data_IF_504810706587
#
_entry.id   IF_504810706587
#
_cell.length_a   1.000
_cell.length_b   1.000
_cell.length_c   1.000
_cell.angle_alpha   90.00
_cell.angle_beta   90.00
_cell.angle_gamma   90.00
#
_symmetry.space_group_name_H-M   'P 1'
#
loop_
_entity.id
_entity.type
_entity.pdbx_description
1 polymer ?
#
# COMPACT_ATOMS: atom_id res chain seq x y z
N UNK A 1 -11.94 7.69 -3.93
CA UNK A 1 -11.62 6.29 -2.64
C UNK A 1 -9.88 6.70 -2.36
N UNK A 2 -9.91 6.17 -1.18
CA UNK A 2 -8.55 5.88 -0.35
C UNK A 2 -8.22 4.73 -0.49
N UNK A 3 -7.51 4.15 -1.07
CA UNK A 3 -6.94 2.47 -1.30
C UNK A 3 -5.57 2.30 -0.12
N UNK A 4 -5.37 1.38 0.75
CA UNK A 4 -4.12 0.91 1.30
C UNK A 4 -3.65 -0.27 0.88
N UNK A 5 -1.94 -0.36 0.46
CA UNK A 5 -1.33 -1.29 0.58
C UNK A 5 -0.40 -1.71 1.26
N UNK A 6 -0.06 -3.04 1.92
CA UNK A 6 0.48 -3.26 3.14
C UNK A 6 1.45 -4.16 2.72
N UNK A 7 2.49 -3.89 2.32
CA UNK A 7 3.83 -4.60 1.81
C UNK A 7 4.43 -4.96 3.06
N UNK A 8 4.65 -6.38 3.55
CA UNK A 8 5.70 -7.22 4.21
C UNK A 8 6.68 -8.17 3.64
N UNK A 9 8.19 -7.81 3.76
CA UNK A 9 9.00 -8.32 3.12
C UNK A 9 10.36 -8.46 3.97
N UNK A 10 11.22 -9.53 3.94
CA UNK A 10 12.31 -10.27 4.78
C UNK A 10 13.74 -9.26 4.46
N UNK A 11 14.54 -9.13 4.20
CA UNK A 11 15.95 -8.84 3.99
C UNK A 11 16.98 -9.66 3.97
N UNK A 12 17.58 -10.08 3.19
CA UNK A 12 18.08 -10.95 3.18
C UNK A 12 19.42 -11.09 4.00
N UNK A 13 20.25 -12.23 4.34
CA UNK A 13 21.41 -11.81 5.57
C UNK A 13 22.25 -10.88 5.17
N UNK A 14 22.72 -10.06 6.21
CA UNK A 14 23.83 -9.23 5.42
C UNK A 14 23.29 -7.72 5.19
N UNK A 15 21.87 -7.64 4.61
CA UNK A 15 21.21 -6.22 4.11
C UNK A 15 20.54 -5.54 4.86
N UNK A 16 20.72 -4.37 4.34
CA UNK A 16 20.22 -3.07 5.03
C UNK A 16 18.76 -2.85 5.00
N UNK A 17 18.49 -1.48 5.38
CA UNK A 17 17.17 -1.17 4.71
C UNK A 17 17.91 0.30 3.69
N UNK A 18 19.23 0.86 4.03
CA UNK A 18 19.45 1.68 3.11
C UNK A 18 19.67 0.90 1.35
N UNK A 19 19.77 -0.75 1.95
CA UNK A 19 19.88 -1.10 0.32
C UNK A 19 18.25 -1.42 -0.29
N UNK A 20 17.81 -1.59 0.49
CA UNK A 20 16.28 -1.64 0.33
C UNK A 20 15.89 -0.20 -0.07
N UNK A 21 16.08 1.03 0.47
CA UNK A 21 15.49 2.04 0.22
C UNK A 21 15.91 2.44 -1.30
N UNK A 22 17.47 2.42 -1.37
CA UNK A 22 18.17 2.32 -2.90
C UNK A 22 17.36 1.85 -3.85
N UNK A 23 16.94 0.54 -3.71
CA UNK A 23 16.56 -0.51 -4.86
C UNK A 23 14.61 0.18 -4.89
N UNK A 24 14.19 0.19 -3.63
CA UNK A 24 12.46 0.00 -3.82
C UNK A 24 11.96 1.41 -4.02
N UNK A 25 13.07 3.07 -4.04
CA UNK A 25 12.85 4.27 -4.53
C UNK A 25 11.84 4.03 -5.62
N UNK A 26 10.90 4.94 -5.69
CA UNK A 26 9.89 5.59 -7.09
C UNK A 26 10.61 6.62 -7.39
N UNK A 27 11.09 6.68 -8.85
CA UNK A 27 12.09 8.02 -9.79
C UNK A 27 10.58 8.46 -10.13
N UNK A 28 9.59 7.49 -10.28
CA UNK A 28 8.55 7.99 -11.23
C UNK A 28 7.14 8.10 -10.35
N UNK A 29 6.24 9.23 -9.97
CA UNK A 29 5.43 9.51 -9.63
C UNK A 29 4.10 8.75 -10.01
N UNK A 30 3.03 8.61 -9.39
CA UNK A 30 1.32 8.37 -9.49
C UNK A 30 0.25 8.77 -9.94
N UNK A 31 0.70 10.35 -10.51
CA UNK A 31 -0.12 11.49 -11.00
C UNK A 31 -1.53 11.40 -9.69
N UNK A 32 -1.38 11.05 -8.64
CA UNK A 32 -2.41 10.80 -7.79
C UNK A 32 -1.76 11.23 -6.38
N UNK A 33 -2.46 11.73 -5.20
CA UNK A 33 -2.71 11.91 -4.09
C UNK A 33 -1.86 10.69 -3.67
N UNK A 34 -0.97 10.22 -3.20
CA UNK A 34 -0.05 9.07 -2.81
C UNK A 34 0.88 9.23 -1.65
N UNK A 35 0.76 8.78 -0.73
CA UNK A 35 1.36 8.77 0.52
C UNK A 35 2.26 6.95 0.91
N UNK A 36 3.41 6.94 1.15
CA UNK A 36 3.91 5.86 1.62
C UNK A 36 4.59 5.98 3.06
N UNK A 37 4.54 5.13 3.82
CA UNK A 37 5.32 4.94 4.94
C UNK A 37 5.77 3.78 5.02
N UNK A 38 7.58 3.56 5.66
CA UNK A 38 7.76 2.50 5.75
C UNK A 38 8.07 2.38 7.00
N UNK A 39 8.08 1.51 7.79
CA UNK A 39 8.36 0.51 9.29
C UNK A 39 9.33 -0.13 9.04
N UNK A 40 9.85 -0.54 9.89
CA UNK A 40 10.79 -1.79 10.40
C UNK A 40 10.22 -2.15 11.47
N UNK A 41 9.99 -3.94 11.31
CA UNK A 41 9.83 -4.27 12.86
C UNK A 41 10.15 -4.53 13.48
N UNK A 42 9.73 -4.04 15.21
CA UNK A 42 10.58 -3.89 16.65
C UNK A 42 10.59 -5.04 16.81
N UNK A 43 10.36 -5.99 16.41
CA UNK A 43 10.52 -7.47 16.72
C UNK A 43 11.83 -8.57 15.53
N UNK A 44 11.62 -7.65 14.44
CA UNK A 44 12.11 -8.60 13.41
C UNK A 44 12.86 -7.78 12.47
N UNK A 45 14.36 -6.80 13.19
CA UNK A 45 14.64 -5.36 12.26
C UNK A 45 14.96 -5.68 10.38
N UNK A 46 14.83 -6.90 9.48
CA UNK A 46 14.55 -7.29 8.85
C UNK A 46 13.36 -7.20 7.93
N UNK A 47 12.76 -7.42 9.10
CA UNK A 47 11.29 -7.40 8.15
C UNK A 47 10.80 -5.79 7.79
N UNK A 48 10.76 -5.83 7.38
CA UNK A 48 9.89 -4.04 6.31
C UNK A 48 8.65 -3.69 5.95
N UNK A 49 8.16 -3.11 6.52
CA UNK A 49 6.82 -2.60 6.30
C UNK A 49 6.66 -2.11 5.66
N UNK A 50 6.00 -1.85 4.43
CA UNK A 50 5.62 -0.36 3.46
C UNK A 50 3.91 -0.43 3.67
N UNK A 51 3.52 0.63 4.11
CA UNK A 51 1.99 1.02 3.96
C UNK A 51 2.04 2.35 2.74
N UNK A 52 1.15 1.77 2.10
CA UNK A 52 1.14 3.22 0.67
C UNK A 52 -0.36 3.17 0.56
N UNK A 53 -1.14 4.72 1.19
CA UNK A 53 -1.94 5.53 0.82
C UNK A 53 -1.99 6.02 -0.08
N UNK A 54 -3.02 5.75 -1.27
CA UNK A 54 -3.47 6.55 -2.44
C UNK A 54 -5.21 7.03 -2.39
N UNK A 55 -5.11 8.44 -2.80
CA UNK A 55 -6.62 8.64 -3.11
C UNK A 55 -6.45 9.01 -4.00
N UNK A 56 -7.49 8.52 -5.13
CA UNK A 56 -7.53 8.78 -6.41
C UNK A 56 -9.31 8.12 -7.06
N UNK A 57 -9.27 8.81 -7.45
CA UNK A 57 -11.10 7.89 -8.75
C UNK A 57 -10.59 6.22 -9.03
N UNK A 58 -11.26 5.92 -9.68
CA UNK A 58 -11.19 4.58 -10.23
C UNK A 58 -10.12 4.19 -11.42
N UNK A 59 -10.22 5.47 -12.32
CA UNK A 59 -9.78 5.38 -13.96
C UNK A 59 -8.25 5.86 -13.20
N UNK A 60 -7.78 6.50 -12.42
CA UNK A 60 -6.18 6.83 -11.92
C UNK A 60 -6.21 6.10 -11.43
N UNK A 61 -6.25 5.27 -10.53
CA UNK A 61 -5.88 4.36 -9.69
C UNK A 61 -5.95 2.92 -10.40
N UNK A 62 -6.22 2.57 -11.71
CA UNK A 62 -6.03 1.93 -12.56
C UNK A 62 -4.62 1.87 -13.85
N UNK A 63 -4.38 3.10 -13.56
CA UNK A 63 -3.45 3.91 -14.33
C UNK A 63 -1.76 3.91 -13.75
N UNK A 64 -2.32 4.25 -11.97
CA UNK A 64 -1.25 3.94 -11.32
C UNK A 64 -0.47 2.64 -10.85
N UNK A 65 -1.78 1.50 -11.16
CA UNK A 65 -1.08 0.63 -11.09
C UNK A 65 -0.43 -0.01 -12.75
N UNK A 66 -0.72 0.43 -13.34
CA UNK A 66 0.25 0.29 -14.79
C UNK A 66 1.85 1.21 -14.28
N UNK A 67 1.64 1.94 -13.44
CA UNK A 67 3.38 2.81 -13.36
C UNK A 67 4.03 1.59 -12.35
N UNK A 68 3.17 1.29 -11.27
CA UNK A 68 3.87 0.26 -10.23
C UNK A 68 4.35 -1.08 -11.16
N UNK A 69 3.38 -1.44 -11.80
CA UNK A 69 3.79 -2.92 -12.44
C UNK A 69 5.31 -2.59 -13.10
N UNK A 70 5.68 -1.76 -13.91
CA UNK A 70 6.71 -0.78 -14.77
C UNK A 70 7.73 -0.61 -14.06
N UNK A 71 7.57 0.38 -12.94
CA UNK A 71 8.62 0.42 -11.45
C UNK A 71 9.33 -0.49 -10.96
N UNK A 72 7.98 -1.44 -10.85
CA UNK A 72 8.47 -2.98 -10.28
C UNK A 72 9.33 -3.78 -11.27
N UNK A 73 9.12 -4.20 -12.54
CA UNK A 73 10.08 -4.55 -12.78
C UNK A 73 11.71 -4.14 -13.49
N UNK A 74 11.29 -2.65 -13.93
CA UNK A 74 12.64 -2.13 -13.48
C UNK A 74 13.72 -2.03 -12.63
N UNK A 75 13.31 -2.58 -11.41
CA UNK A 75 14.11 -2.35 -10.32
C UNK A 75 13.43 -3.70 -9.59
N UNK A 76 14.17 -5.15 -9.70
CA UNK A 76 13.79 -6.24 -8.91
C UNK A 76 14.96 -5.73 -7.26
N UNK A 77 13.80 -6.33 -6.69
CA UNK A 77 14.51 -6.42 -5.14
C UNK A 77 15.01 -7.61 -4.76
N UNK A 78 15.01 -8.63 -5.66
CA UNK A 78 15.54 -10.17 -5.87
C UNK A 78 16.60 -10.48 -4.97
N UNK A 79 17.88 -9.53 -4.57
CA UNK A 79 18.80 -9.81 -4.63
C UNK A 79 19.20 -8.70 -2.91
N UNK A 80 18.10 -8.53 -2.57
CA UNK A 80 18.06 -7.42 -1.75
C UNK A 80 16.73 -8.33 -0.24
N UNK A 81 15.45 -8.74 -0.69
CA UNK A 81 14.77 -9.38 0.07
C UNK A 81 14.66 -10.82 -0.04
N UNK A 82 14.27 -11.32 0.87
CA UNK A 82 14.20 -13.05 0.87
C UNK A 82 12.60 -12.99 -0.39
N UNK A 83 12.55 -13.83 -1.38
CA UNK A 83 11.62 -14.43 -1.81
C UNK A 83 9.63 -14.65 -1.35
N UNK A 84 9.98 -14.44 -0.24
CA UNK A 84 8.17 -14.04 0.70
C UNK A 84 7.93 -13.16 0.60
N UNK A 85 7.05 -12.83 0.26
CA UNK A 85 6.29 -11.20 0.06
C UNK A 85 5.11 -11.42 0.58
N UNK A 86 4.45 -10.81 2.08
CA UNK A 86 3.18 -10.37 2.72
C UNK A 86 2.64 -9.55 1.33
N UNK A 87 1.10 -9.67 1.42
CA UNK A 87 0.50 -8.29 0.58
C UNK A 87 -1.13 -8.27 1.10
N UNK A 88 -1.10 -7.36 1.54
CA UNK A 88 -2.37 -6.78 2.34
C UNK A 88 -3.38 -5.58 1.04
N UNK A 89 -4.62 -5.68 1.05
CA UNK A 89 -5.23 -4.34 0.10
C UNK A 89 -6.23 -4.44 0.66
N UNK A 90 -6.76 -3.29 1.05
CA UNK A 90 -7.94 -2.15 1.61
C UNK A 90 -8.33 -1.20 0.74
N UNK A 91 -9.46 -0.82 1.46
CA UNK A 91 -10.31 0.89 0.81
C UNK A 91 -9.99 0.77 2.78
N UNK A 92 -9.75 2.55 2.97
CA UNK A 92 -9.33 3.39 3.92
C UNK A 92 -11.11 3.24 3.91
N UNK A 93 -11.75 3.37 6.00
CA UNK A 93 -13.05 3.88 5.29
C UNK A 93 -13.61 4.75 6.96
N UNK A 94 -12.73 4.39 7.65
CA UNK A 94 -11.97 5.26 8.63
C UNK A 94 -11.23 5.96 9.38
N UNK A 95 -10.75 7.02 9.75
CA UNK A 95 -9.21 7.97 10.19
C UNK A 95 -9.84 8.45 11.73
N UNK A 96 -9.85 7.59 12.90
CA UNK A 96 -9.71 7.74 13.97
C UNK A 96 -8.99 8.08 15.13
N UNK A 97 -9.01 9.59 15.97
CA UNK A 97 -8.19 10.01 16.45
C UNK A 97 -8.13 9.53 17.94
N UNK A 98 -7.56 8.97 18.69
CA UNK A 98 -7.35 8.36 19.77
C UNK A 98 -6.36 8.91 20.47
N UNK A 99 -6.18 10.39 20.24
CA UNK A 99 -5.09 11.33 21.25
C UNK A 99 -5.40 11.90 22.58
N UNK A 100 -6.89 12.24 22.56
CA UNK A 100 -7.67 12.65 23.96
C UNK A 100 -7.50 11.48 25.33
N UNK A 101 -7.43 11.84 26.25
CA UNK A 101 -7.36 11.15 27.22
C UNK A 101 -8.36 10.48 27.98
N UNK A 102 -8.90 9.68 28.46
CA UNK A 102 -10.09 9.64 28.98
C UNK A 102 -11.41 8.83 28.15
N UNK A 103 -12.68 8.89 28.15
CA UNK A 103 -14.04 8.49 27.65
C UNK A 103 -14.13 8.87 26.42
N UNK A 104 -13.76 8.46 25.02
CA UNK A 104 -14.07 8.95 23.73
C UNK A 104 -15.20 8.40 23.62
N UNK A 105 -16.17 9.40 22.94
CA UNK A 105 -17.13 9.04 22.48
C UNK A 105 -17.70 8.51 20.95
N UNK A 106 -18.08 7.24 21.19
CA UNK A 106 -18.49 6.59 19.80
C UNK A 106 -18.94 7.66 18.37
N UNK A 107 -18.60 7.45 17.32
CA UNK A 107 -18.31 8.15 15.73
C UNK A 107 -18.60 7.51 15.03
N UNK A 108 -19.76 7.15 13.54
CA UNK A 108 -19.91 7.05 12.22
C UNK A 108 -18.37 6.96 11.84
N UNK A 109 -18.18 6.32 10.92
CA UNK A 109 -16.66 6.25 10.41
C UNK A 109 -16.55 7.46 9.42
N UNK A 110 -15.42 7.84 9.60
CA UNK A 110 -15.24 9.33 8.52
C UNK A 110 -13.99 9.30 8.26
N UNK A 111 -13.22 10.02 7.18
CA UNK A 111 -12.35 10.37 6.49
C UNK A 111 -12.20 11.86 6.23
N UNK A 112 -11.53 12.39 6.89
CA UNK A 112 -11.09 14.05 6.99
C UNK A 112 -12.45 14.46 7.05
N UNK A 113 -13.14 14.12 8.05
CA UNK A 113 -13.97 14.58 9.00
C UNK A 113 -15.49 14.22 7.67
N UNK A 114 -15.47 13.75 6.96
CA UNK A 114 -16.61 13.42 6.17
C UNK A 114 -17.09 11.85 6.65
N UNK A 115 -18.36 11.89 7.16
CA UNK A 115 -19.09 9.94 7.31
C UNK A 115 -18.81 9.58 5.77
N UNK A 116 -18.69 8.06 5.84
CA UNK A 116 -18.17 7.17 4.98
C UNK A 116 -19.42 6.76 4.38
N UNK A 117 -19.13 6.76 3.28
CA UNK A 117 -20.56 5.85 2.26
C UNK A 117 -20.76 4.24 2.47
N UNK A 118 -20.66 3.15 3.68
CA UNK A 118 -20.06 2.03 3.78
C UNK A 118 -20.48 1.55 2.53
N UNK A 119 -21.55 1.65 2.00
CA UNK A 119 -22.61 0.92 1.06
C UNK A 119 -21.69 0.85 -0.10
N UNK A 120 -21.47 2.32 -0.38
CA UNK A 120 -20.80 2.90 -1.70
C UNK A 120 -19.10 1.84 -1.68
N UNK A 121 -18.70 1.92 -0.54
CA UNK A 121 -17.35 1.37 -0.53
C UNK A 121 -17.33 -0.36 -0.64
N UNK A 122 -18.50 -1.06 -0.17
CA UNK A 122 -18.46 -2.32 -0.28
C UNK A 122 -18.73 -2.78 -2.16
N UNK A 123 -19.38 -1.70 -2.59
CA UNK A 123 -19.56 -1.66 -4.29
C UNK A 123 -18.53 -1.63 -4.87
N UNK A 124 -17.46 -0.75 -4.39
CA UNK A 124 -16.24 -0.40 -4.75
C UNK A 124 -14.92 -1.83 -4.66
N UNK A 125 -15.17 -2.30 -3.69
CA UNK A 125 -13.97 -3.11 -3.04
C UNK A 125 -14.16 -4.46 -4.36
N UNK A 126 -14.99 -4.89 -4.48
CA UNK A 126 -14.89 -5.92 -5.26
C UNK A 126 -14.35 -5.71 -6.95
N UNK A 127 -14.68 -4.42 -7.49
CA UNK A 127 -13.88 -3.97 -8.51
C UNK A 127 -12.19 -3.71 -8.35
N UNK A 128 -12.22 -2.80 -7.02
CA UNK A 128 -10.31 -2.45 -6.88
C UNK A 128 -9.73 -4.23 -6.94
N UNK A 129 -10.63 -5.08 -6.18
CA UNK A 129 -9.68 -6.51 -5.70
C UNK A 129 -9.66 -7.45 -7.22
N UNK A 130 -9.68 -7.20 -8.24
CA UNK A 130 -10.05 -7.63 -9.33
C UNK A 130 -9.05 -6.65 -10.18
N UNK A 131 -8.69 -5.12 -10.46
CA UNK A 131 -7.95 -4.95 -10.78
C UNK A 131 -6.45 -5.23 -10.41
N UNK A 132 -6.23 -5.08 -8.51
CA UNK A 132 -5.48 -5.64 -8.13
C UNK A 132 -4.54 -6.91 -8.16
N UNK A 133 -5.72 -7.58 -8.62
CA UNK A 133 -5.61 -9.15 -9.30
C UNK A 133 -4.97 -8.92 -10.46
N UNK A 134 -5.56 -8.50 -11.52
CA UNK A 134 -5.11 -8.51 -12.82
C UNK A 134 -4.05 -7.62 -12.67
N UNK A 135 -3.86 -6.89 -12.49
CA UNK A 135 -2.33 -5.59 -12.19
C UNK A 135 -0.81 -6.84 -11.98
N UNK A 136 -1.01 -7.66 -10.82
CA UNK A 136 -0.67 -8.66 -10.05
C UNK A 136 -0.39 -9.56 -11.07
N UNK A 137 -1.27 -10.25 -11.73
CA UNK A 137 -0.96 -11.16 -12.45
C UNK A 137 0.09 -10.95 -14.52
N UNK A 138 -0.14 -9.76 -13.91
CA UNK A 138 0.12 -8.94 -15.20
C UNK A 138 1.75 -8.96 -15.00
N UNK A 139 2.23 -8.58 -14.11
CA UNK A 139 3.21 -8.37 -13.40
C UNK A 139 4.15 -9.64 -13.18
N UNK A 140 3.76 -10.37 -12.77
CA UNK A 140 4.07 -11.76 -12.49
C UNK A 140 4.63 -12.73 -14.18
N UNK A 141 3.27 -12.55 -15.03
CA UNK A 141 3.72 -12.86 -16.51
C UNK A 141 5.18 -12.16 -17.03
N UNK A 142 5.66 -11.44 -16.83
CA UNK A 142 6.03 -10.13 -17.37
C UNK A 142 7.70 -10.20 -16.61
N UNK A 143 8.01 -10.99 -16.03
CA UNK A 143 9.03 -10.86 -14.50
C UNK A 143 9.80 -12.49 -15.42
#
# INVERSE_FOLDING_TARGET
MITVSIITRRLKEGKTYEDFRKAWYHTVGFGTSSKLYTALNVNDPREIVVMGFVESKMEEFMEGLEIDVKERLENPLNDIIEPEIGRKFGMIISEDDFSDEGVIEYKEPSINGKETDINAVYNDIAQVAELISKASAKRDRLK
#
